data_IF_901497396881
#
_entry.id   IF_901497396881
#
_cell.length_a   1.000
_cell.length_b   1.000
_cell.length_c   1.000
_cell.angle_alpha   90.00
_cell.angle_beta   90.00
_cell.angle_gamma   90.00
#
_symmetry.space_group_name_H-M   'P 1'
#
loop_
_entity.id
_entity.type
_entity.pdbx_description
1 polymer ?
#
# COMPACT_ATOMS: atom_id res chain seq x y z
N UNK A 1 -26.45 -4.23 -0.92
CA UNK A 1 -25.96 -4.33 -2.27
C UNK A 1 -25.24 -4.06 -2.95
N UNK A 2 -24.15 -2.97 -1.81
CA UNK A 2 -23.39 -1.89 -2.80
C UNK A 2 -21.55 -2.38 -2.67
N UNK A 3 -21.30 -3.35 -2.31
CA UNK A 3 -20.21 -3.91 -2.18
C UNK A 3 -19.78 -5.05 -3.39
N UNK A 4 -21.09 -5.54 -3.81
CA UNK A 4 -20.73 -7.03 -4.61
C UNK A 4 -21.25 -5.77 -5.91
N UNK A 5 -21.51 -4.44 -5.90
CA UNK A 5 -21.46 -3.94 -7.26
C UNK A 5 -19.95 -3.21 -7.66
N UNK A 6 -19.32 -3.29 -6.65
CA UNK A 6 -17.47 -2.91 -6.39
C UNK A 6 -16.89 -3.49 -7.31
N UNK A 7 -17.07 -5.09 -7.08
CA UNK A 7 -16.23 -5.82 -7.73
C UNK A 7 -16.14 -5.56 -9.44
N UNK A 8 -17.64 -5.54 -10.09
CA UNK A 8 -17.41 -5.68 -11.46
C UNK A 8 -17.10 -4.04 -11.98
N UNK A 9 -17.34 -2.87 -11.09
CA UNK A 9 -16.58 -1.80 -11.39
C UNK A 9 -15.19 -1.29 -11.10
N UNK A 10 -14.66 -2.13 -10.10
CA UNK A 10 -13.13 -2.07 -9.76
C UNK A 10 -12.49 -2.68 -11.60
N UNK A 11 -13.18 -3.99 -12.44
CA UNK A 11 -12.33 -3.87 -13.53
C UNK A 11 -12.63 -2.62 -15.02
N UNK A 12 -13.15 -1.99 -14.71
CA UNK A 12 -13.63 -0.83 -15.49
C UNK A 12 -12.36 0.18 -14.73
N UNK A 13 -12.32 0.28 -13.39
CA UNK A 13 -11.05 1.13 -13.02
C UNK A 13 -9.34 0.33 -13.59
N UNK A 14 -9.53 -0.85 -13.37
CA UNK A 14 -8.27 -1.36 -13.92
C UNK A 14 -8.03 -1.46 -15.26
N UNK A 15 -8.88 -1.40 -15.95
CA UNK A 15 -8.16 -1.30 -17.26
C UNK A 15 -7.89 0.09 -17.99
N UNK A 16 -8.27 0.84 -17.46
CA UNK A 16 -7.65 2.49 -17.58
C UNK A 16 -6.67 3.08 -16.33
N UNK A 17 -6.42 2.18 -15.69
CA UNK A 17 -5.37 1.46 -14.57
C UNK A 17 -4.13 1.43 -14.88
N UNK A 18 -4.22 0.55 -15.76
CA UNK A 18 -3.19 -0.20 -16.59
C UNK A 18 -2.42 0.31 -17.44
N UNK A 19 -3.68 1.04 -17.89
CA UNK A 19 -2.78 2.16 -19.37
C UNK A 19 -2.20 3.43 -18.34
N UNK A 20 -2.07 3.86 -17.43
CA UNK A 20 -1.65 4.99 -16.84
C UNK A 20 -0.61 4.43 -15.89
N UNK A 21 -0.51 2.89 -15.41
CA UNK A 21 0.37 2.39 -14.69
C UNK A 21 2.24 2.71 -14.94
N UNK A 22 2.25 2.47 -16.25
CA UNK A 22 3.76 3.09 -16.66
C UNK A 22 4.41 4.11 -16.50
N UNK A 23 3.52 5.27 -16.46
CA UNK A 23 3.91 6.44 -16.09
C UNK A 23 3.70 6.90 -14.77
N UNK A 24 3.08 6.32 -13.85
CA UNK A 24 2.64 6.27 -12.55
C UNK A 24 3.95 5.35 -12.11
N UNK A 25 4.73 4.58 -12.34
CA UNK A 25 6.05 3.46 -11.89
C UNK A 25 7.02 5.22 -12.28
N UNK A 26 6.70 5.05 -13.37
CA UNK A 26 8.36 6.22 -13.45
C UNK A 26 8.39 7.60 -12.58
N UNK A 27 6.77 8.50 -12.30
CA UNK A 27 6.77 8.78 -11.58
C UNK A 27 7.08 8.25 -9.97
N UNK A 28 6.80 7.28 -9.43
CA UNK A 28 7.00 6.86 -8.16
C UNK A 28 8.62 6.82 -7.95
N UNK A 29 9.52 5.91 -9.25
CA UNK A 29 10.63 6.15 -8.88
C UNK A 29 11.35 7.71 -8.86
N UNK A 30 10.87 8.58 -9.72
CA UNK A 30 11.85 9.68 -9.24
C UNK A 30 11.22 10.20 -7.84
N UNK A 31 10.29 10.00 -7.28
CA UNK A 31 9.53 10.42 -5.64
C UNK A 31 10.64 9.25 -5.06
N UNK A 32 10.77 8.22 -5.33
CA UNK A 32 11.95 7.47 -4.71
C UNK A 32 13.01 7.46 -4.58
N UNK A 33 13.67 8.17 -5.55
CA UNK A 33 15.35 8.70 -5.86
C UNK A 33 15.34 9.93 -4.83
N UNK A 34 14.05 10.59 -4.98
CA UNK A 34 14.28 11.85 -4.05
C UNK A 34 13.75 11.95 -2.26
N UNK A 35 13.37 10.76 -2.14
CA UNK A 35 12.88 10.11 -1.04
C UNK A 35 14.84 9.38 -0.70
N UNK A 36 15.17 8.64 -1.11
CA UNK A 36 16.48 8.15 -1.06
C UNK A 36 17.52 9.03 -0.88
N UNK A 37 18.03 10.13 -1.43
CA UNK A 37 18.44 11.28 -1.98
C UNK A 37 18.33 12.07 -0.28
N UNK A 38 17.01 12.35 0.35
CA UNK A 38 16.73 12.83 1.45
C UNK A 38 17.19 11.88 2.71
N UNK A 39 16.96 11.44 2.70
CA UNK A 39 17.29 9.91 3.97
C UNK A 39 18.78 9.42 3.79
N UNK A 40 19.44 9.72 2.68
CA UNK A 40 20.76 9.39 3.20
C UNK A 40 21.42 10.44 3.71
N UNK A 41 21.20 11.90 3.13
CA UNK A 41 21.63 12.99 3.84
C UNK A 41 20.75 13.76 5.43
N UNK A 42 19.81 13.21 5.45
CA UNK A 42 19.36 12.66 6.77
C UNK A 42 19.90 11.81 7.93
N UNK A 43 20.23 10.88 7.14
CA UNK A 43 20.78 9.52 7.88
C UNK A 43 22.33 10.15 8.59
N UNK A 44 23.08 10.98 7.90
CA UNK A 44 24.37 11.29 8.14
C UNK A 44 24.34 12.27 9.56
N UNK A 45 23.25 12.91 9.48
CA UNK A 45 22.83 13.27 10.91
C UNK A 45 22.39 13.18 12.07
N UNK A 46 20.79 12.33 11.54
CA UNK A 46 20.11 11.41 12.69
C UNK A 46 19.53 10.19 12.05
N UNK A 47 19.80 9.15 12.29
CA UNK A 47 19.25 7.94 11.80
C UNK A 47 17.87 8.10 11.88
N UNK A 48 17.40 8.10 13.39
CA UNK A 48 16.00 8.70 13.83
C UNK A 48 15.25 9.31 12.74
N UNK A 49 15.45 10.09 12.12
CA UNK A 49 15.65 11.30 11.07
C UNK A 49 14.98 10.59 10.09
N UNK A 50 15.96 9.95 9.48
CA UNK A 50 16.13 9.25 8.52
C UNK A 50 14.70 8.25 8.36
N UNK A 51 14.73 7.18 9.54
CA UNK A 51 13.84 6.31 9.44
C UNK A 51 12.07 6.91 9.53
N UNK A 52 12.48 8.08 10.22
CA UNK A 52 10.56 8.54 10.33
C UNK A 52 10.54 9.05 8.76
N UNK A 53 11.63 9.72 7.92
CA UNK A 53 11.33 10.14 6.62
C UNK A 53 11.14 8.91 5.78
N UNK A 54 11.60 8.00 5.82
CA UNK A 54 11.62 6.81 4.95
C UNK A 54 10.13 6.20 4.89
N UNK A 55 9.34 6.36 6.61
CA UNK A 55 7.83 6.34 6.64
C UNK A 55 7.13 6.97 5.76
N UNK A 56 7.60 8.31 6.42
CA UNK A 56 6.84 9.47 4.93
C UNK A 56 6.47 8.61 4.20
N UNK A 57 7.50 8.75 2.96
CA UNK A 57 7.35 8.76 1.60
C UNK A 57 6.96 7.20 1.90
N UNK A 58 7.40 6.13 2.24
CA UNK A 58 7.07 4.70 2.00
C UNK A 58 5.23 5.04 2.05
N UNK A 59 4.81 5.03 3.40
CA UNK A 59 3.15 5.48 3.29
C UNK A 59 2.34 6.28 2.22
N UNK A 60 3.36 7.65 2.35
CA UNK A 60 2.85 8.67 1.09
C UNK A 60 2.89 8.46 -0.34
N UNK A 61 3.56 7.19 -0.54
CA UNK A 61 3.83 6.86 -2.06
C UNK A 61 2.56 6.33 -2.51
N UNK A 62 1.72 5.46 -1.30
CA UNK A 62 0.53 5.07 -1.63
C UNK A 62 -0.56 5.69 -1.88
N UNK A 63 -0.61 7.17 -1.61
CA UNK A 63 -1.72 8.03 -2.01
C UNK A 63 -1.68 8.44 -2.97
N UNK A 64 -0.70 8.57 -3.64
CA UNK A 64 -0.89 9.56 -4.91
C UNK A 64 -1.39 8.30 -6.08
N UNK A 65 -1.06 7.05 -6.31
CA UNK A 65 -1.61 6.13 -6.95
C UNK A 65 -3.50 6.10 -6.40
N UNK A 66 -3.61 5.84 -5.49
CA UNK A 66 -5.29 6.03 -4.38
C UNK A 66 -6.24 7.37 -5.36
N UNK A 67 -5.56 8.25 -5.60
CA UNK A 67 -6.03 9.42 -5.75
C UNK A 67 -6.12 9.93 -7.32
N UNK A 68 -4.93 8.47 -8.03
CA UNK A 68 -5.14 8.92 -9.81
C UNK A 68 -6.80 7.64 -9.79
N UNK A 69 -5.91 6.34 -9.66
CA UNK A 69 -7.54 5.52 -9.73
C UNK A 69 -8.63 6.09 -9.19
N UNK A 70 -8.74 6.74 -7.69
CA UNK A 70 -9.96 7.06 -7.68
C UNK A 70 -10.94 8.03 -8.63
N UNK A 71 -9.93 8.99 -9.12
CA UNK A 71 -10.54 9.92 -10.11
C UNK A 71 -10.84 9.25 -11.41
N UNK A 72 -9.81 8.60 -12.34
CA UNK A 72 -10.06 7.80 -13.28
C UNK A 72 -11.55 7.01 -13.16
N UNK A 73 -11.94 6.03 -11.69
CA UNK A 73 -13.23 5.80 -11.46
C UNK A 73 -14.20 6.54 -11.40
N UNK A 74 -13.93 7.85 -10.99
CA UNK A 74 -15.35 8.82 -10.53
C UNK A 74 -15.60 9.34 -12.69
N UNK A 75 -14.63 9.72 -13.18
CA UNK A 75 -14.39 9.53 -14.37
C UNK A 75 -15.21 9.19 -15.02
N UNK A 76 -15.28 7.50 -14.62
CA UNK A 76 -16.01 6.59 -15.41
C UNK A 76 -17.57 6.64 -15.62
N UNK A 77 -17.75 7.43 -13.79
CA UNK A 77 -19.31 7.28 -13.97
C UNK A 77 -20.11 8.94 -14.23
N UNK A 78 -18.99 9.33 -15.02
CA UNK A 78 -19.13 10.90 -15.23
C UNK A 78 -18.95 12.15 -14.13
N UNK A 79 -18.52 11.74 -13.42
CA UNK A 79 -17.79 13.26 -12.63
C UNK A 79 -16.87 13.80 -12.81
N UNK A 80 -17.01 15.15 -13.12
CA UNK A 80 -16.59 16.61 -13.93
C UNK A 80 -15.43 16.53 -13.14
N UNK A 81 -14.01 16.92 -13.02
CA UNK A 81 -12.87 16.73 -12.78
C UNK A 81 -12.45 18.71 -12.94
N UNK A 82 -12.29 19.24 -11.76
CA UNK A 82 -12.41 20.74 -11.43
C UNK A 82 -10.53 20.77 -11.59
N UNK A 83 -9.87 19.93 -11.14
CA UNK A 83 -8.08 20.04 -10.55
C UNK A 83 -7.19 19.64 -12.47
N UNK A 84 -6.64 20.08 -12.43
CA UNK A 84 -5.23 19.69 -13.29
C UNK A 84 -4.84 18.74 -12.49
N UNK A 85 -3.89 17.94 -13.25
CA UNK A 85 -3.12 16.61 -13.04
C UNK A 85 -2.49 16.73 -11.89
N UNK A 86 -1.38 17.70 -12.16
CA UNK A 86 -0.61 18.72 -11.09
C UNK A 86 -1.07 19.24 -9.87
N UNK A 87 -2.41 19.45 -9.84
CA UNK A 87 -3.23 20.01 -8.88
C UNK A 87 -3.31 18.77 -7.77
N UNK A 88 -3.35 17.48 -7.52
CA UNK A 88 -3.24 16.46 -7.55
C UNK A 88 -2.28 16.14 -6.54
N UNK A 89 -0.64 16.63 -6.79
CA UNK A 89 0.13 16.52 -6.09
C UNK A 89 -0.18 17.63 -4.81
N UNK A 90 -0.30 18.54 -4.53
CA UNK A 90 -0.30 19.20 -3.41
C UNK A 90 -0.77 18.11 -2.11
N UNK A 91 -2.63 17.69 -2.12
CA UNK A 91 -3.30 16.86 -1.65
C UNK A 91 -2.57 15.15 -1.68
N UNK A 92 -2.15 15.22 -2.44
CA UNK A 92 -1.46 13.79 -2.48
C UNK A 92 -0.74 13.64 -1.17
N UNK A 93 0.50 14.85 -1.29
CA UNK A 93 1.21 15.54 0.32
C UNK A 93 0.60 15.40 0.69
N UNK A 94 -0.67 16.27 1.10
CA UNK A 94 -1.17 16.18 2.80
C UNK A 94 -1.40 14.87 2.89
N UNK A 95 -2.35 14.28 2.62
CA UNK A 95 -3.12 13.27 2.92
C UNK A 95 -2.02 12.16 2.83
N UNK A 96 -0.54 12.25 2.60
CA UNK A 96 0.66 10.97 2.46
C UNK A 96 1.00 11.37 3.56
N UNK A 97 1.66 12.33 4.07
CA UNK A 97 1.57 13.11 5.29
C UNK A 97 1.13 12.94 6.36
N UNK A 98 -0.65 13.09 6.28
CA UNK A 98 -1.10 12.22 7.51
C UNK A 98 -1.27 11.22 7.87
N UNK A 99 -1.55 10.50 6.52
CA UNK A 99 -1.51 8.95 6.98
C UNK A 99 0.03 8.51 7.52
N UNK A 100 0.78 8.94 6.99
CA UNK A 100 2.12 8.27 7.37
C UNK A 100 2.58 8.26 9.13
N UNK A 101 1.93 9.72 9.57
CA UNK A 101 1.95 10.36 10.79
C UNK A 101 1.25 9.27 12.04
N UNK A 102 0.14 8.80 11.22
CA UNK A 102 -1.22 8.09 11.42
C UNK A 102 -0.39 7.12 12.29
N UNK A 103 0.00 6.51 11.06
CA UNK A 103 0.56 5.18 11.08
C UNK A 103 1.71 4.68 11.48
N UNK A 104 2.64 5.82 12.04
CA UNK A 104 4.05 5.97 12.67
C UNK A 104 3.66 6.15 14.28
N UNK A 105 2.72 6.82 14.32
CA UNK A 105 1.88 6.60 15.73
C UNK A 105 1.40 5.35 16.08
N UNK A 106 0.63 4.65 15.59
CA UNK A 106 -0.14 3.44 15.58
C UNK A 106 1.36 2.46 16.00
N UNK A 107 2.50 2.22 15.34
CA UNK A 107 3.39 1.50 15.37
C UNK A 107 4.59 2.02 16.37
N UNK A 108 4.71 3.09 17.39
CA UNK A 108 5.19 3.89 17.87
C UNK A 108 4.47 3.30 19.46
N UNK A 109 2.85 3.30 19.33
CA UNK A 109 2.23 2.68 20.59
C UNK A 109 2.39 0.99 20.61
N UNK A 110 2.08 0.92 19.61
CA UNK A 110 2.39 -0.79 19.58
C UNK A 110 3.95 -1.32 20.01
N UNK A 111 4.76 -0.87 19.87
CA UNK A 111 6.63 -1.28 20.22
C UNK A 111 6.38 -0.54 21.97
N UNK A 112 5.78 0.74 22.40
CA UNK A 112 5.73 1.01 23.27
C UNK A 112 4.93 0.09 24.17
N UNK A 113 3.60 -0.42 23.92
CA UNK A 113 2.64 -1.48 24.35
C UNK A 113 3.16 -2.31 24.54
N UNK A 114 4.15 -2.98 23.68
CA UNK A 114 5.27 -4.18 23.87
C UNK A 114 6.15 -4.00 24.90
N UNK A 115 6.96 -3.41 25.09
CA UNK A 115 7.68 -3.18 26.30
C UNK A 115 7.38 -2.91 27.16
N UNK A 116 5.93 -2.39 27.62
CA UNK A 116 5.48 -2.33 29.21
C UNK A 116 4.40 -3.54 29.30
N UNK A 117 4.38 -4.38 28.66
CA UNK A 117 3.81 -5.68 28.91
C UNK A 117 4.84 -7.10 28.38
N UNK A 118 5.77 -6.60 28.44
CA UNK A 118 7.36 -8.26 28.47
C UNK A 118 8.50 -7.72 28.90
N UNK A 119 9.21 -8.18 29.13
CA UNK A 119 10.46 -8.10 30.12
C UNK A 119 11.41 -7.37 29.44
N UNK A 120 11.03 -7.00 27.84
CA UNK A 120 12.77 -6.65 26.78
C UNK A 120 12.76 -5.23 27.37
N UNK A 121 14.32 -4.85 27.24
CA UNK A 121 14.62 -3.53 27.82
C UNK A 121 14.42 -2.88 26.21
N UNK A 122 15.24 -1.62 25.95
CA UNK A 122 15.20 -0.89 25.13
C UNK A 122 16.34 -1.44 24.31
N UNK A 123 17.75 -2.07 24.60
CA UNK A 123 18.48 -2.22 24.55
C UNK A 123 18.39 -3.87 23.98
N UNK A 124 17.59 -4.48 24.32
CA UNK A 124 17.18 -5.93 23.65
C UNK A 124 15.92 -5.49 22.03
N UNK A 125 16.00 -4.25 22.00
CA UNK A 125 14.93 -4.06 20.74
C UNK A 125 16.60 -2.93 19.99
N UNK A 126 17.36 -2.40 20.21
CA UNK A 126 18.78 -2.29 19.39
C UNK A 126 19.04 -3.54 18.91
N UNK A 127 19.06 -4.52 19.34
CA UNK A 127 19.66 -5.61 18.75
C UNK A 127 18.79 -6.37 18.11
N UNK A 128 17.67 -6.47 17.92
CA UNK A 128 16.79 -6.61 16.95
C UNK A 128 16.22 -5.95 15.28
N UNK A 129 16.72 -4.87 15.66
CA UNK A 129 16.96 -4.50 14.42
C UNK A 129 18.35 -4.30 13.21
N UNK A 130 18.95 -5.34 13.97
CA UNK A 130 20.29 -6.27 13.42
C UNK A 130 20.34 -7.10 13.06
N UNK A 131 19.35 -8.09 13.21
CA UNK A 131 18.62 -9.01 12.66
C UNK A 131 17.53 -9.20 11.15
N UNK A 132 17.49 -10.32 10.49
CA UNK A 132 16.99 -10.16 9.62
C UNK A 132 15.12 -10.67 9.93
N UNK A 133 14.54 -10.13 9.58
CA UNK A 133 12.99 -9.85 9.45
C UNK A 133 12.18 -11.15 9.91
N UNK A 134 12.59 -12.21 9.57
CA UNK A 134 12.37 -13.52 9.74
C UNK A 134 12.47 -13.62 11.45
N UNK A 135 13.73 -13.63 11.47
CA UNK A 135 14.29 -13.49 13.16
C UNK A 135 13.51 -12.70 14.09
N UNK A 136 13.74 -11.69 13.63
CA UNK A 136 12.88 -10.63 14.34
C UNK A 136 11.67 -10.87 14.78
N UNK A 137 10.77 -11.69 13.78
CA UNK A 137 8.70 -12.32 14.14
C UNK A 137 9.56 -13.51 15.00
N UNK A 138 10.31 -14.27 14.48
CA UNK A 138 10.50 -16.03 15.45
C UNK A 138 10.66 -14.69 16.93
N UNK A 139 11.77 -14.05 17.15
CA UNK A 139 12.01 -13.52 18.26
C UNK A 139 11.25 -13.03 19.31
N UNK A 140 10.34 -12.29 18.61
CA UNK A 140 9.24 -11.54 18.87
C UNK A 140 7.92 -12.70 19.70
N UNK A 141 7.50 -13.29 18.67
CA UNK A 141 6.52 -14.58 19.08
C UNK A 141 7.44 -15.29 20.24
N UNK A 142 8.42 -15.63 20.62
CA UNK A 142 8.83 -16.44 21.48
C UNK A 142 9.13 -15.59 22.57
N UNK A 143 9.00 -14.41 22.61
CA UNK A 143 8.67 -13.96 24.17
C UNK A 143 7.66 -13.73 24.42
N UNK A 144 6.64 -13.20 23.89
CA UNK A 144 5.34 -13.54 23.82
C UNK A 144 4.18 -13.75 22.55
N UNK A 145 3.51 -14.80 22.25
CA UNK A 145 2.97 -14.89 20.72
C UNK A 145 2.11 -14.53 21.28
N UNK A 146 1.01 -14.33 22.18
CA UNK A 146 -0.36 -13.43 22.58
C UNK A 146 -0.12 -12.51 22.41
N UNK A 147 0.85 -11.47 23.09
CA UNK A 147 1.02 -10.00 22.90
C UNK A 147 1.59 -10.06 21.46
N UNK A 148 2.67 -10.24 20.59
CA UNK A 148 2.56 -9.77 19.21
C UNK A 148 2.21 -10.14 18.37
N UNK A 149 1.68 -11.44 18.17
CA UNK A 149 -0.12 -11.33 16.91
C UNK A 149 -1.05 -10.23 17.73
N UNK A 150 -1.33 -9.86 19.07
CA UNK A 150 -2.50 -8.98 19.26
C UNK A 150 -2.04 -7.52 18.60
N UNK A 151 -0.64 -6.98 19.26
CA UNK A 151 -0.16 -5.79 18.20
C UNK A 151 -0.30 -5.90 17.14
N UNK A 152 0.16 -7.10 16.05
CA UNK A 152 -0.11 -7.19 14.73
C UNK A 152 -1.06 -6.90 14.06
N UNK A 153 -2.07 -7.35 15.07
CA UNK A 153 -3.58 -7.69 14.73
C UNK A 153 -4.56 -6.49 14.61
N UNK A 154 -3.91 -5.72 16.02
CA UNK A 154 -4.81 -4.39 16.96
C UNK A 154 -4.37 -3.05 15.11
N UNK A 155 -2.71 -3.21 15.32
CA UNK A 155 -2.37 -2.52 14.40
C UNK A 155 -2.21 -2.86 12.85
N UNK A 156 -2.40 -3.27 12.45
CA UNK A 156 -2.83 -3.52 11.35
C UNK A 156 -4.38 -3.07 10.68
N UNK A 157 -5.74 -3.54 11.87
CA UNK A 157 -6.94 -3.36 11.09
C UNK A 157 -7.21 -1.46 11.84
N UNK A 158 -5.69 -1.24 12.31
CA UNK A 158 -6.57 0.11 12.72
C UNK A 158 -5.54 1.15 11.69
N UNK A 159 -4.77 0.41 10.67
CA UNK A 159 -4.06 1.31 9.31
C UNK A 159 -4.90 0.51 8.48
N UNK A 160 -5.70 -0.56 8.24
CA UNK A 160 -6.66 -0.54 7.46
C UNK A 160 -7.91 0.46 7.96
N UNK A 161 -8.61 0.69 9.02
CA UNK A 161 -9.35 1.73 9.24
C UNK A 161 -9.30 3.24 8.95
N UNK A 162 -7.80 3.48 9.37
CA UNK A 162 -7.16 4.94 9.00
C UNK A 162 -7.49 4.98 7.49
N UNK A 163 -7.15 4.05 6.78
CA UNK A 163 -7.35 4.23 5.13
C UNK A 163 -8.58 4.43 4.79
N UNK A 164 -9.41 3.05 5.44
CA UNK A 164 -11.51 3.24 5.21
C UNK A 164 -11.52 5.01 5.08
N UNK A 165 -11.11 5.55 6.93
CA UNK A 165 -11.29 6.61 6.29
C UNK A 165 -11.90 7.78 5.94
N UNK A 166 -10.13 7.57 5.19
CA UNK A 166 -8.99 8.39 3.90
C UNK A 166 -9.84 8.72 2.75
N UNK A 167 -10.39 7.64 2.13
CA UNK A 167 -10.93 7.35 1.24
C UNK A 167 -11.79 8.12 0.79
N UNK A 168 -12.72 8.70 1.39
CA UNK A 168 -13.72 9.47 1.16
C UNK A 168 -12.94 11.21 0.88
N UNK A 169 -12.38 11.88 1.46
CA UNK A 169 -11.51 12.77 1.65
C UNK A 169 -10.81 12.93 0.04
N UNK A 170 -9.80 11.38 0.38
CA UNK A 170 -8.83 10.94 -0.76
C UNK A 170 -10.07 11.33 -2.21
N UNK A 171 -11.30 10.92 -2.55
CA UNK A 171 -12.09 10.89 -3.78
C UNK A 171 -12.49 12.08 -3.93
N UNK A 172 -12.57 13.54 -3.06
CA UNK A 172 -12.90 14.34 -3.07
C UNK A 172 -11.99 15.38 -3.70
N UNK A 173 -10.63 15.17 -3.25
CA UNK A 173 -9.82 15.93 -3.24
C UNK A 173 -9.30 15.36 -4.37
N UNK A 174 -9.26 13.73 -5.62
CA UNK A 174 -9.32 13.71 -6.45
C UNK A 174 -9.95 14.47 -7.61
N UNK A 175 -11.04 14.88 -7.40
CA UNK A 175 -11.77 15.92 -8.35
C UNK A 175 -11.91 17.09 -8.03
N UNK A 176 -11.48 17.86 -6.68
CA UNK A 176 -11.48 18.84 -6.36
C UNK A 176 -12.96 19.66 -6.09
N UNK A 177 -13.55 18.57 -5.56
CA UNK A 177 -15.10 18.93 -4.79
C UNK A 177 -15.18 18.20 -3.86
N UNK A 178 -16.31 18.74 -3.25
CA UNK A 178 -17.19 17.90 -2.56
C UNK A 178 -18.58 17.21 -2.85
N UNK A 179 -18.75 16.16 -2.34
CA UNK A 179 -20.44 15.31 -2.91
C UNK A 179 -20.86 16.09 -3.05
N UNK A 180 -21.29 17.34 -2.26
CA UNK A 180 -22.49 18.35 -2.54
C UNK A 180 -22.15 19.03 -4.00
N UNK A 181 -20.57 19.29 -4.56
CA UNK A 181 -19.97 19.95 -5.87
C UNK A 181 -19.82 21.36 -5.39
N UNK A 182 -19.72 21.20 -4.17
CA UNK A 182 -18.83 22.77 -3.69
C UNK A 182 -17.24 22.30 -3.80
N UNK A 183 -16.13 23.60 -3.93
CA UNK A 183 -15.14 23.62 -4.05
C UNK A 183 -14.82 22.62 -2.71
N UNK A 184 -13.59 21.70 -3.10
CA UNK A 184 -13.25 20.85 -2.18
C UNK A 184 -12.59 21.48 -0.48
N UNK A 185 -13.51 20.57 0.64
CA UNK A 185 -13.21 21.25 1.65
C UNK A 185 -12.08 20.41 2.43
N UNK A 186 -10.91 20.18 3.13
CA UNK A 186 -9.87 19.03 3.63
C UNK A 186 -10.53 18.78 4.70
N UNK A 187 -10.71 17.34 4.58
CA UNK A 187 -11.16 15.93 5.58
C UNK A 187 -12.63 15.95 5.43
N UNK A 188 -13.53 16.78 4.55
CA UNK A 188 -14.93 16.44 4.19
C UNK A 188 -15.20 15.07 3.75
N UNK A 189 -16.21 14.91 4.68
CA UNK A 189 -16.82 13.29 4.71
C UNK A 189 -16.02 11.99 5.50
N UNK A 190 -14.84 12.34 6.08
CA UNK A 190 -13.99 11.54 6.79
C UNK A 190 -14.35 10.65 7.42
N UNK A 191 -14.10 9.41 7.57
CA UNK A 191 -15.00 8.33 7.88
C UNK A 191 -16.88 8.19 7.84
N UNK A 192 -17.58 8.97 7.17
CA UNK A 192 -18.82 9.13 6.86
C UNK A 192 -19.44 7.85 6.38
N UNK A 193 -18.83 6.93 5.32
CA UNK A 193 -19.04 5.47 4.84
C UNK A 193 -18.22 4.83 5.04
N UNK A 194 -17.27 4.88 6.71
CA UNK A 194 -16.58 4.09 6.94
C UNK A 194 -16.88 2.21 7.03
N UNK A 195 -18.34 1.99 7.51
CA UNK A 195 -18.27 0.44 7.76
C UNK A 195 -18.63 0.12 5.79
N UNK A 196 -19.29 0.88 5.35
CA UNK A 196 -18.92 0.37 3.83
C UNK A 196 -17.76 -0.15 2.97
N UNK A 197 -16.86 1.13 3.71
CA UNK A 197 -15.62 1.35 3.14
C UNK A 197 -14.40 0.14 3.51
N UNK A 198 -14.49 -0.12 4.78
CA UNK A 198 -13.75 -1.39 5.91
C UNK A 198 -13.57 -2.75 5.20
N UNK A 199 -15.07 -3.43 4.77
CA UNK A 199 -14.73 -4.75 4.04
C UNK A 199 -14.00 -4.67 2.76
N UNK A 200 -14.17 -3.32 1.87
CA UNK A 200 -13.63 -3.40 0.47
C UNK A 200 -12.13 -3.27 0.55
N UNK A 201 -11.83 -2.10 1.75
CA UNK A 201 -10.01 -1.91 1.93
C UNK A 201 -9.64 -3.56 3.00
N UNK A 202 -10.08 -3.92 3.31
CA UNK A 202 -9.76 -5.03 3.91
C UNK A 202 -9.43 -6.26 2.72
N UNK A 203 -10.31 -6.60 1.95
CA UNK A 203 -10.38 -7.16 1.08
C UNK A 203 -9.08 -6.75 -0.03
N UNK A 204 -8.73 -5.32 -0.22
CA UNK A 204 -7.88 -5.03 -1.36
C UNK A 204 -6.70 -5.53 -0.60
N UNK A 205 -6.46 -4.84 0.73
CA UNK A 205 -5.15 -5.25 1.24
C UNK A 205 -5.42 -7.17 1.50
N UNK A 206 -6.28 -7.56 1.71
CA UNK A 206 -6.30 -9.59 1.26
C UNK A 206 -5.20 -9.94 0.56
N UNK A 207 -6.36 -9.32 -0.86
CA UNK A 207 -5.89 -9.09 -2.43
C UNK A 207 -4.52 -8.76 -2.38
N UNK A 208 -3.77 -7.87 -1.89
CA UNK A 208 -2.32 -7.90 -1.70
C UNK A 208 -1.21 -8.56 -1.46
N UNK A 209 -1.84 -9.30 -0.28
CA UNK A 209 -0.93 -10.11 0.65
C UNK A 209 -0.80 -11.72 -0.36
N UNK A 210 -2.22 -11.87 -0.57
CA UNK A 210 -2.32 -13.12 -1.17
C UNK A 210 -2.16 -12.96 -2.75
N UNK A 211 -1.39 -12.13 -3.65
CA UNK A 211 -0.78 -11.56 -4.74
C UNK A 211 0.13 -12.53 -5.56
N UNK A 212 1.14 -12.78 -4.61
CA UNK A 212 1.83 -13.89 -4.73
C UNK A 212 1.63 -15.67 -5.08
N UNK A 213 0.76 -15.67 -4.06
CA UNK A 213 0.24 -17.33 -4.01
C UNK A 213 -0.57 -17.63 -5.16
N UNK A 214 -1.71 -16.92 -4.93
CA UNK A 214 -2.35 -16.69 -6.10
C UNK A 214 -1.90 -16.54 -7.66
N UNK A 215 -0.68 -15.59 -7.81
CA UNK A 215 0.11 -15.48 -9.15
C UNK A 215 0.54 -17.10 -9.14
N UNK A 216 1.22 -17.71 -8.52
CA UNK A 216 1.73 -19.25 -8.13
C UNK A 216 0.85 -19.85 -8.72
N UNK A 217 -0.56 -19.71 -8.05
CA UNK A 217 -1.38 -20.84 -8.16
C UNK A 217 -2.19 -21.50 -9.88
N UNK A 218 -2.27 -19.62 -10.49
CA UNK A 218 -2.32 -19.86 -11.89
C UNK A 218 -1.30 -20.07 -12.93
N UNK A 219 -0.13 -20.08 -11.93
CA UNK A 219 0.76 -20.25 -12.85
C UNK A 219 1.15 -21.96 -13.13
N UNK A 220 0.57 -23.07 -11.86
CA UNK A 220 0.49 -24.19 -11.61
C UNK A 220 -0.93 -24.56 -12.77
N UNK A 221 -1.58 -23.96 -13.17
CA UNK A 221 -2.58 -23.99 -13.32
C UNK A 221 -2.17 -23.88 -15.43
N UNK A 222 -2.00 -23.02 -15.19
CA UNK A 222 -1.13 -22.54 -16.77
C UNK A 222 -0.18 -23.76 -17.21
N UNK A 223 0.68 -24.43 -16.20
CA UNK A 223 1.36 -25.41 -16.88
C UNK A 223 2.99 -24.79 -16.43
N UNK A 224 3.18 -23.60 -16.04
CA UNK A 224 4.78 -22.87 -15.87
C UNK A 224 4.83 -23.18 -14.17
N UNK A 225 4.01 -23.49 -12.92
CA UNK A 225 4.49 -23.68 -12.07
C UNK A 225 6.02 -24.15 -11.44
N UNK A 226 5.78 -25.51 -11.91
CA UNK A 226 7.45 -26.17 -11.28
C UNK A 226 8.45 -25.09 -12.12
N UNK A 227 8.56 -24.74 -13.46
CA UNK A 227 9.64 -23.74 -14.21
C UNK A 227 9.86 -22.41 -13.09
N UNK A 228 8.72 -21.85 -13.14
CA UNK A 228 8.67 -20.36 -11.86
C UNK A 228 9.43 -20.54 -10.23
N UNK A 229 9.08 -21.83 -9.99
CA UNK A 229 9.91 -22.36 -8.12
C UNK A 229 11.15 -22.46 -8.41
N UNK A 230 11.59 -23.58 -10.21
CA UNK A 230 13.04 -23.68 -10.22
C UNK A 230 13.27 -21.98 -9.88
N UNK A 231 13.11 -21.59 -11.16
CA UNK A 231 13.79 -19.81 -11.43
C UNK A 231 14.16 -19.02 -9.92
N UNK A 232 12.60 -19.18 -9.36
CA UNK A 232 12.74 -18.31 -8.16
C UNK A 232 14.24 -19.02 -6.65
N UNK A 233 14.21 -20.02 -6.72
CA UNK A 233 15.18 -20.74 -6.17
C UNK A 233 16.73 -20.56 -6.43
N UNK A 234 16.64 -20.71 -8.08
CA UNK A 234 18.01 -20.33 -8.72
C UNK A 234 18.46 -18.37 -8.37
N UNK A 235 17.36 -17.95 -8.38
CA UNK A 235 17.26 -16.26 -7.99
C UNK A 235 18.61 -15.96 -6.85
N UNK A 236 17.59 -17.23 -6.09
CA UNK A 236 17.71 -17.14 -4.50
C UNK A 236 19.14 -17.74 -4.33
N UNK A 237 19.26 -18.73 -4.90
CA UNK A 237 21.03 -18.89 -4.77
C UNK A 237 22.53 -18.61 -5.46
N UNK A 238 21.35 -17.82 -6.60
CA UNK A 238 22.93 -17.36 -7.41
C UNK A 238 23.17 -15.47 -7.33
N UNK A 239 21.94 -14.87 -7.03
CA UNK A 239 22.38 -13.17 -6.73
C UNK A 239 23.23 -12.54 -8.07
N UNK A 240 22.49 -11.62 -8.02
CA UNK A 240 22.83 -10.16 -9.34
C UNK A 240 22.74 -10.69 -10.39
N UNK A 241 23.34 -10.09 -11.01
CA UNK A 241 23.03 -9.65 -13.11
C UNK A 241 22.71 -11.34 -13.73
N UNK A 242 23.65 -12.12 -13.22
CA UNK A 242 23.27 -13.60 -13.53
C UNK A 242 21.63 -14.28 -13.39
N UNK A 243 21.11 -13.72 -12.34
CA UNK A 243 19.72 -13.80 -12.40
C UNK A 243 18.69 -13.25 -13.62
N UNK A 244 19.08 -12.15 -14.51
CA UNK A 244 18.65 -11.53 -15.58
C UNK A 244 18.51 -12.80 -16.44
N UNK A 245 19.38 -13.74 -16.67
CA UNK A 245 19.14 -14.98 -17.75
C UNK A 245 18.40 -15.57 -17.50
N UNK A 246 17.99 -15.90 -16.26
CA UNK A 246 16.78 -16.60 -15.53
C UNK A 246 15.28 -16.52 -16.05
N UNK A 247 15.29 -14.70 -16.52
CA UNK A 247 13.95 -14.44 -17.25
C UNK A 247 13.37 -15.09 -18.62
N UNK A 248 12.88 -16.37 -18.12
CA UNK A 248 12.29 -16.98 -19.60
C UNK A 248 10.87 -16.50 -19.52
N UNK A 249 10.32 -16.90 -20.64
CA UNK A 249 8.72 -16.16 -20.95
C UNK A 249 7.72 -16.49 -19.90
N UNK A 250 7.83 -17.78 -18.70
CA UNK A 250 7.29 -18.26 -17.79
C UNK A 250 7.45 -17.28 -16.15
N UNK A 251 8.41 -16.67 -16.01
CA UNK A 251 8.73 -15.89 -14.87
C UNK A 251 8.50 -14.62 -15.90
N UNK A 252 8.27 -13.90 -17.02
CA UNK A 252 7.77 -12.84 -17.25
C UNK A 252 5.81 -12.88 -17.06
N UNK A 253 5.41 -14.13 -17.67
CA UNK A 253 4.03 -14.74 -17.42
C UNK A 253 3.39 -14.41 -15.92
N UNK A 254 4.42 -14.70 -14.72
CA UNK A 254 4.33 -14.94 -13.69
C UNK A 254 4.49 -13.25 -13.13
N UNK A 255 5.52 -12.46 -12.92
CA UNK A 255 5.47 -11.11 -13.24
C UNK A 255 4.67 -10.47 -13.38
N UNK A 256 3.84 -10.66 -14.71
CA UNK A 256 2.57 -9.97 -15.56
C UNK A 256 1.15 -10.09 -14.48
N UNK A 257 0.99 -11.83 -13.81
CA UNK A 257 -0.37 -12.19 -13.56
C UNK A 257 -0.15 -11.41 -11.74
N UNK A 258 1.09 -10.88 -10.99
CA UNK A 258 1.55 -10.69 -9.95
C UNK A 258 0.53 -9.16 -10.00
N UNK A 259 1.30 -8.15 -11.30
CA UNK A 259 1.23 -6.75 -11.29
C UNK A 259 -0.43 -6.71 -11.65
N UNK A 260 -0.51 -7.91 -12.27
CA UNK A 260 -2.25 -7.67 -12.64
C UNK A 260 -3.09 -7.93 -11.48
N UNK A 261 -2.95 -8.67 -10.20
CA UNK A 261 -3.12 -8.66 -9.30
C UNK A 261 -3.58 -7.38 -8.12
N UNK A 262 -2.28 -6.97 -8.10
CA UNK A 262 -1.92 -6.19 -7.48
C UNK A 262 -2.54 -4.75 -7.69
N UNK A 263 -2.50 -4.52 -9.27
CA UNK A 263 -3.80 -3.44 -9.71
C UNK A 263 -5.52 -3.59 -9.13
N UNK A 264 -5.85 -5.04 -9.61
CA UNK A 264 -6.97 -5.37 -9.38
C UNK A 264 -7.40 -4.74 -8.47
N UNK A 265 -6.66 -5.46 -7.13
CA UNK A 265 -6.72 -5.34 -5.53
C UNK A 265 -7.09 -3.42 -5.18
N UNK A 266 -5.69 -2.76 -5.80
CA UNK A 266 -5.52 -1.61 -6.22
C UNK A 266 -7.38 -0.80 -6.39
N UNK A 267 -7.55 -0.90 -7.73
CA UNK A 267 -8.18 -0.29 -8.00
C UNK A 267 -9.83 -1.23 -7.77
N UNK A 268 -10.02 -2.22 -6.77
CA UNK A 268 -11.17 -2.37 -5.65
C UNK A 268 -11.27 -1.45 -4.74
N UNK A 269 -9.88 -0.94 -4.35
CA UNK A 269 -9.60 -0.07 -2.88
C UNK A 269 -10.69 1.40 -3.50
N UNK A 270 -10.07 1.72 -4.94
CA UNK A 270 -10.47 2.82 -6.08
C UNK A 270 -11.81 3.09 -6.10
N UNK A 271 -12.74 1.88 -5.98
CA UNK A 271 -14.01 1.66 -6.56
C UNK A 271 -14.63 2.49 -5.48
N UNK A 272 -13.93 2.26 -4.23
CA UNK A 272 -15.07 3.27 -2.97
C UNK A 272 -15.28 4.38 -3.45
N UNK A 273 -14.33 5.37 -3.95
CA UNK A 273 -15.19 6.04 -4.59
C UNK A 273 -16.34 6.65 -5.14
N UNK A 274 -17.26 5.35 -5.55
CA UNK A 274 -18.73 5.24 -5.86
C UNK A 274 -19.43 5.64 -4.56
N UNK A 275 -18.70 5.40 -3.45
CA UNK A 275 -19.44 6.10 -2.51
C UNK A 275 -19.03 7.39 -2.12
N UNK A 276 -18.60 8.31 -3.05
CA UNK A 276 -18.59 10.02 -3.19
C UNK A 276 -19.64 10.52 -3.90
N UNK A 277 -20.25 9.69 -4.76
CA UNK A 277 -21.96 10.10 -5.76
C UNK A 277 -23.18 9.25 -5.22
#
# INVERSE_FOLDING_TARGET
>A
MTFLRAIPFSFNILWRLALVFPFMIIALIMVGILAGFLVLLTAAVSPLLAVVIMGFFGVGASVLPTMVGTRLGLRARGASVRSSAFGLALPAIGYGLFEALCALLIMALGVAAYLFATSLTLEDFTQLTQMDEDVVIQQLMSVSPAITLSIFWVGGVLILGLRAALLMPLAGASIAADPSGRPHTPFYGFASEFLSLLPLVFLSYLLWGLAVPLAVAICYLLGFGDAVIAAANQIEMTGGNEALGLLGVETGVFIGIVVLVYLWAFSLQCAGGRWFI
#
